data_IF_978594726079
#
_entry.id   IF_978594726079
#
_cell.length_a   1.000
_cell.length_b   1.000
_cell.length_c   1.000
_cell.angle_alpha   90.00
_cell.angle_beta   90.00
_cell.angle_gamma   90.00
#
_symmetry.space_group_name_H-M   'P 1'
#
loop_
_entity.id
_entity.type
_entity.pdbx_description
1 polymer ?
#
# COMPACT_ATOMS: atom_id res chain seq x y z
N UNK A 1 0.62 1.89 18.41
CA UNK A 1 -0.10 2.18 17.35
C UNK A 1 0.32 3.67 16.91
N UNK A 2 0.40 3.76 15.64
CA UNK A 2 0.84 5.25 14.97
C UNK A 2 -0.50 6.27 15.36
N UNK A 3 0.02 7.25 16.05
CA UNK A 3 -0.94 8.81 15.88
C UNK A 3 -0.83 9.25 14.68
N UNK A 4 -2.46 9.13 14.29
CA UNK A 4 -2.52 9.89 12.92
C UNK A 4 -2.52 9.39 11.40
N UNK A 5 -3.04 10.01 10.58
CA UNK A 5 -2.73 9.54 8.94
C UNK A 5 -0.89 9.88 8.48
N UNK A 6 -0.16 9.06 9.06
CA UNK A 6 1.25 8.89 8.14
C UNK A 6 1.73 8.26 7.01
N UNK A 7 2.26 8.71 6.30
CA UNK A 7 3.22 7.67 5.03
C UNK A 7 3.87 6.74 5.71
N UNK A 8 4.07 5.53 5.54
CA UNK A 8 4.88 4.76 6.06
C UNK A 8 5.90 4.46 4.85
N UNK A 9 7.04 3.55 5.31
CA UNK A 9 8.26 3.04 4.50
C UNK A 9 9.14 4.21 3.79
N UNK A 10 8.92 5.53 4.13
CA UNK A 10 9.54 6.73 4.04
C UNK A 10 11.34 6.25 4.36
N UNK A 11 11.78 5.55 5.16
CA UNK A 11 13.20 5.19 5.72
C UNK A 11 13.86 4.04 4.83
N UNK A 12 14.96 3.77 4.72
CA UNK A 12 15.27 2.40 4.06
C UNK A 12 14.99 0.94 5.08
N UNK A 13 14.90 1.50 6.51
CA UNK A 13 14.06 0.03 7.56
C UNK A 13 12.91 0.39 7.56
N UNK A 14 11.97 0.88 7.29
CA UNK A 14 10.48 0.87 7.07
C UNK A 14 10.21 0.33 5.94
N UNK A 15 10.97 0.92 4.81
CA UNK A 15 10.69 0.27 3.77
C UNK A 15 10.67 -1.56 3.20
N UNK A 16 11.84 -1.61 3.70
CA UNK A 16 12.22 -3.20 4.10
C UNK A 16 11.36 -3.82 4.77
N UNK A 17 10.52 -3.43 6.27
CA UNK A 17 9.55 -4.17 7.26
C UNK A 17 8.69 -4.04 6.13
N UNK A 18 8.20 -2.84 5.88
CA UNK A 18 6.71 -3.10 5.06
C UNK A 18 6.43 -4.27 3.85
N UNK A 19 7.75 -4.43 3.26
CA UNK A 19 7.75 -5.46 2.23
C UNK A 19 7.92 -7.02 2.73
N UNK A 20 8.41 -6.96 4.19
CA UNK A 20 8.82 -8.04 5.24
C UNK A 20 7.00 -8.44 5.08
N UNK A 21 6.29 -7.43 5.43
CA UNK A 21 5.12 -7.55 6.09
C UNK A 21 3.92 -8.05 4.90
N UNK A 22 4.68 -7.31 3.96
CA UNK A 22 3.87 -7.70 2.78
C UNK A 22 3.59 -9.34 2.03
N UNK A 23 5.06 -10.00 2.02
CA UNK A 23 5.26 -10.94 1.82
C UNK A 23 4.74 -11.48 3.17
N UNK A 24 4.33 -11.53 4.36
CA UNK A 24 4.06 -12.05 5.68
C UNK A 24 2.80 -12.50 5.17
N UNK A 25 2.10 -11.52 4.61
CA UNK A 25 0.26 -11.26 4.57
C UNK A 25 0.30 -12.26 2.94
N UNK A 26 0.81 -12.54 2.02
CA UNK A 26 0.90 -13.23 0.99
C UNK A 26 1.08 -14.76 1.68
N UNK A 27 2.56 -15.10 1.91
CA UNK A 27 2.61 -16.35 2.85
C UNK A 27 1.24 -17.19 3.60
N UNK A 28 0.48 -16.27 4.23
CA UNK A 28 -0.79 -16.43 4.72
C UNK A 28 -1.63 -16.99 4.13
N UNK A 29 -1.97 -16.93 2.75
CA UNK A 29 -2.86 -17.30 1.97
C UNK A 29 -3.69 -15.92 1.09
N UNK A 30 -3.23 -14.55 1.88
CA UNK A 30 -4.15 -13.28 1.13
C UNK A 30 -4.02 -13.88 -0.50
N UNK A 31 -4.74 -13.48 -0.73
CA UNK A 31 -4.84 -13.41 -2.44
C UNK A 31 -4.93 -12.41 -3.15
N UNK A 32 -5.34 -11.05 -2.67
CA UNK A 32 -4.91 -9.15 -2.81
C UNK A 32 -4.11 -8.58 -1.82
N UNK A 33 -3.24 -7.73 -1.79
CA UNK A 33 -3.60 -6.65 -0.06
C UNK A 33 -3.21 -5.30 -0.73
N UNK A 34 -3.62 -4.30 0.30
CA UNK A 34 -4.14 -2.86 -0.04
C UNK A 34 -2.55 -2.04 0.34
N UNK A 35 -2.10 -1.43 -0.52
CA UNK A 35 -1.00 -0.59 -0.05
C UNK A 35 -1.38 0.82 0.14
N UNK A 36 -1.29 1.37 1.16
CA UNK A 36 -1.86 2.50 1.66
C UNK A 36 -0.71 3.57 2.26
N UNK A 37 -1.02 4.57 2.22
CA UNK A 37 -0.08 6.11 2.10
C UNK A 37 1.29 5.57 2.47
N UNK A 38 2.27 5.57 0.92
CA UNK A 38 3.51 4.60 0.99
C UNK A 38 4.11 5.43 -0.40
N UNK A 39 5.41 5.69 -0.23
CA UNK A 39 5.82 6.01 -1.23
C UNK A 39 5.89 4.98 -2.43
N UNK A 40 5.63 6.02 -3.92
CA UNK A 40 5.27 5.24 -4.89
C UNK A 40 6.54 4.12 -5.30
N UNK A 41 7.63 4.22 -5.18
CA UNK A 41 8.56 3.84 -5.42
C UNK A 41 8.76 2.57 -4.63
N UNK A 42 8.47 2.84 -3.26
CA UNK A 42 8.66 1.68 -2.75
C UNK A 42 7.33 0.54 -2.91
N UNK A 43 5.93 1.03 -3.14
CA UNK A 43 4.80 0.52 -3.81
C UNK A 43 4.97 -0.29 -4.79
N UNK A 44 5.92 0.10 -5.79
CA UNK A 44 6.21 -0.66 -6.97
C UNK A 44 7.05 -1.96 -6.72
N UNK A 45 8.05 -1.08 -5.75
CA UNK A 45 8.55 -2.51 -5.38
C UNK A 45 8.11 -3.77 -5.06
N UNK A 46 7.29 -3.34 -3.98
CA UNK A 46 5.97 -4.35 -3.51
C UNK A 46 5.55 -4.63 -4.24
N UNK A 47 5.05 -4.29 -4.92
CA UNK A 47 4.13 -5.07 -6.17
C UNK A 47 4.75 -5.80 -7.31
N UNK A 48 5.81 -5.72 -7.50
CA UNK A 48 7.03 -6.13 -8.20
C UNK A 48 7.76 -7.87 -7.95
N UNK A 49 7.56 -7.83 -6.45
CA UNK A 49 7.93 -8.86 -4.96
C UNK A 49 6.69 -9.80 -4.74
N UNK A 50 5.22 -9.12 -4.85
CA UNK A 50 4.12 -9.89 -4.27
C UNK A 50 4.05 -10.82 -6.02
N UNK A 51 3.59 -12.36 -5.82
CA UNK A 51 2.87 -12.73 -6.62
C UNK A 51 1.06 -12.47 -6.98
N UNK A 52 0.66 -11.90 -5.73
CA UNK A 52 -0.80 -11.51 -5.32
C UNK A 52 -0.64 -9.82 -5.66
N UNK A 53 -1.71 -9.34 -6.52
CA UNK A 53 -2.10 -7.90 -6.62
C UNK A 53 -1.95 -7.28 -5.49
N UNK A 54 -1.56 -5.93 -5.89
CA UNK A 54 -1.53 -4.74 -4.91
C UNK A 54 -2.56 -4.19 -5.23
N UNK A 55 -3.37 -3.25 -4.23
CA UNK A 55 -4.37 -2.13 -4.56
C UNK A 55 -3.98 -1.20 -4.40
N UNK A 56 -3.89 0.01 -4.42
CA UNK A 56 -2.80 1.12 -4.24
C UNK A 56 -4.40 1.95 -3.61
N UNK A 57 -3.84 3.28 -2.91
CA UNK A 57 -4.83 4.23 -2.08
C UNK A 57 -3.34 5.23 -1.67
N UNK A 58 -3.29 6.25 -2.28
CA UNK A 58 -1.95 7.18 -1.47
C UNK A 58 -0.79 6.35 -1.93
N UNK A 59 -0.52 5.49 -2.75
CA UNK A 59 0.67 4.76 -3.04
C UNK A 59 0.84 4.78 -4.84
N UNK A 60 1.07 5.88 -5.25
CA UNK A 60 0.86 5.81 -6.79
C UNK A 60 0.27 4.72 -7.29
N UNK A 61 1.27 4.93 -8.69
CA UNK A 61 0.34 4.06 -10.29
C UNK A 61 0.97 2.63 -10.71
N UNK A 62 1.99 2.57 -9.93
CA UNK A 62 2.28 1.25 -9.76
C UNK A 62 2.04 -0.30 -9.12
N UNK A 63 0.78 0.57 -8.26
CA UNK A 63 0.07 -1.31 -7.83
C UNK A 63 -0.53 -1.72 -9.13
N UNK A 64 -0.86 -2.75 -9.06
CA UNK A 64 -1.72 -3.60 -9.98
C UNK A 64 -3.37 -2.86 -10.03
N UNK A 65 -3.42 -2.16 -9.10
CA UNK A 65 -5.17 -1.19 -9.02
C UNK A 65 -5.24 -0.46 -7.93
N UNK A 66 -6.31 0.08 -8.27
CA UNK A 66 -6.42 1.30 -7.46
C UNK A 66 -7.81 1.09 -6.35
N UNK A 67 -7.99 1.69 -5.31
CA UNK A 67 -9.23 1.95 -5.04
C UNK A 67 -8.99 3.37 -4.08
N UNK A 68 -10.03 4.35 -3.71
CA UNK A 68 -10.34 5.58 -3.27
C UNK A 68 -11.82 5.31 -2.63
N UNK A 69 -11.98 5.45 -1.16
CA UNK A 69 -13.33 6.21 -0.81
C UNK A 69 -14.37 6.62 -1.77
N UNK A 70 -15.40 6.06 -2.48
CA UNK A 70 -16.61 6.80 -2.81
C UNK A 70 -16.46 8.53 -2.66
N UNK A 71 -17.00 8.42 -1.23
CA UNK A 71 -17.37 10.33 -0.92
C UNK A 71 -16.46 11.38 -1.24
N UNK A 72 -15.01 11.21 -0.59
CA UNK A 72 -13.74 11.23 -1.45
C UNK A 72 -13.91 11.70 -2.80
N UNK A 73 -13.97 10.39 -3.54
CA UNK A 73 -14.02 10.92 -4.55
C UNK A 73 -14.85 11.59 -5.43
N UNK A 74 -16.18 11.58 -4.99
CA UNK A 74 -17.20 12.25 -5.13
C UNK A 74 -17.05 13.88 -4.70
N UNK A 75 -15.94 14.06 -4.42
CA UNK A 75 -15.92 15.57 -4.04
C UNK A 75 -16.86 15.69 -2.44
N UNK A 76 -17.48 14.66 -1.82
CA UNK A 76 -18.46 15.03 -1.16
C UNK A 76 -17.34 15.19 0.39
N UNK A 77 -17.03 16.50 0.99
CA UNK A 77 -15.99 16.49 2.12
C UNK A 77 -17.00 17.56 3.11
N UNK A 78 -16.92 17.28 4.13
CA UNK A 78 -18.18 18.15 5.77
C UNK A 78 -17.64 19.18 5.22
#
# INVERSE_FOLDING_TARGET
ALGGFRVQGKTTSSAVKFLEDALAVQKAGAFATVVEAVPAEVAELVTNKLSIPTIGIGAGNGCSGQVLVQVDMLGNFP
#
